data_IF_640639102767
#
_entry.id   IF_640639102767
#
_cell.length_a   1.000
_cell.length_b   1.000
_cell.length_c   1.000
_cell.angle_alpha   90.00
_cell.angle_beta   90.00
_cell.angle_gamma   90.00
#
_symmetry.space_group_name_H-M   'P 1'
#
loop_
_entity.id
_entity.type
_entity.pdbx_description
1 polymer ?
#
# COMPACT_ATOMS: atom_id res chain seq x y z
N UNK A 1 26.14 -4.48 -2.85
CA UNK A 1 25.69 -3.74 -3.44
C UNK A 1 24.35 -3.45 -3.75
N UNK A 2 23.83 -2.22 -3.97
CA UNK A 2 22.41 -1.92 -4.05
C UNK A 2 22.32 -2.00 -5.34
N UNK A 3 20.74 -2.40 -5.85
CA UNK A 3 20.63 -2.56 -7.56
C UNK A 3 19.38 -2.40 -7.33
N UNK A 4 18.65 -2.41 -6.66
CA UNK A 4 17.42 -2.34 -7.13
C UNK A 4 17.04 -1.16 -5.38
N UNK A 5 16.08 0.13 -6.02
CA UNK A 5 15.18 0.29 -4.85
C UNK A 5 13.64 0.18 -5.10
N UNK A 6 12.70 -0.31 -4.26
CA UNK A 6 11.42 -0.71 -4.26
C UNK A 6 11.00 0.42 -3.04
N UNK A 7 9.51 0.63 -3.10
CA UNK A 7 9.14 1.29 -2.73
C UNK A 7 7.76 0.94 -2.25
N UNK A 8 7.09 1.32 -0.70
CA UNK A 8 5.88 1.02 -0.55
C UNK A 8 4.99 2.50 -1.29
N UNK A 9 3.90 2.65 -1.48
CA UNK A 9 3.16 3.63 -2.25
C UNK A 9 2.65 5.04 -0.61
N UNK A 10 1.31 4.25 -0.03
CA UNK A 10 0.88 5.00 0.36
C UNK A 10 1.21 5.27 1.89
N UNK A 11 1.56 6.40 2.34
CA UNK A 11 2.36 7.37 3.46
C UNK A 11 3.85 7.35 2.80
N UNK A 12 4.31 6.64 1.78
CA UNK A 12 5.66 6.65 1.02
C UNK A 12 5.54 7.65 0.22
N UNK A 13 5.11 7.25 -0.87
CA UNK A 13 5.01 7.98 -2.30
C UNK A 13 4.66 9.15 -2.76
N UNK A 14 3.13 8.46 -1.52
CA UNK A 14 2.63 9.73 -1.32
C UNK A 14 1.67 10.03 0.17
N UNK A 15 1.63 11.26 0.74
CA UNK A 15 0.38 11.33 2.14
C UNK A 15 -0.78 11.24 1.87
N UNK A 16 -1.65 10.53 3.11
CA UNK A 16 -2.29 9.54 3.07
C UNK A 16 -3.72 10.34 3.66
N UNK A 17 -4.94 11.67 3.05
CA UNK A 17 -5.31 12.71 4.19
C UNK A 17 -6.88 12.19 4.33
N UNK A 18 -7.48 11.44 4.94
CA UNK A 18 -8.77 11.35 6.07
C UNK A 18 -9.50 12.58 6.25
N UNK A 19 -10.78 12.54 5.78
CA UNK A 19 -11.75 13.60 6.23
C UNK A 19 -13.28 12.80 6.44
N UNK A 20 -14.18 12.66 7.30
CA UNK A 20 -15.34 12.39 7.25
C UNK A 20 -16.23 13.10 6.15
N UNK A 21 -15.80 14.12 5.40
CA UNK A 21 -16.78 14.48 4.04
C UNK A 21 -16.04 13.29 2.94
N UNK A 22 -14.74 12.97 3.11
CA UNK A 22 -14.15 12.06 1.61
C UNK A 22 -15.06 10.76 2.18
N UNK A 23 -14.76 10.15 3.62
CA UNK A 23 -15.93 9.26 4.27
C UNK A 23 -17.04 8.63 3.69
N UNK A 24 -17.67 9.97 3.49
CA UNK A 24 -19.46 9.66 3.55
C UNK A 24 -19.81 10.16 1.88
N UNK A 25 -18.54 11.01 0.85
CA UNK A 25 -18.98 10.67 -0.25
C UNK A 25 -18.11 9.73 -1.07
N UNK A 26 -17.68 9.03 -0.47
CA UNK A 26 -17.01 7.52 -0.74
C UNK A 26 -18.52 6.21 -0.79
N UNK A 27 -19.06 6.80 0.33
CA UNK A 27 -20.44 5.58 0.72
C UNK A 27 -21.45 6.11 -0.01
N UNK A 28 -21.90 7.50 -0.28
CA UNK A 28 -22.86 7.73 -1.54
C UNK A 28 -22.52 6.55 -3.01
N UNK A 29 -21.00 7.03 -3.45
CA UNK A 29 -20.77 6.81 -4.44
C UNK A 29 -20.74 5.26 -4.74
N UNK A 30 -20.61 4.58 -3.55
CA UNK A 30 -20.88 3.29 -3.36
C UNK A 30 -22.41 2.07 -3.76
N UNK A 31 -23.07 3.19 -2.61
CA UNK A 31 -24.18 3.20 -2.44
C UNK A 31 -25.32 3.19 -4.37
N UNK A 32 -24.33 4.64 -4.92
CA UNK A 32 -24.99 4.20 -6.47
C UNK A 32 -24.41 3.70 -6.49
N UNK A 33 -23.20 2.81 -7.08
CA UNK A 33 -22.64 1.81 -8.02
C UNK A 33 -23.52 0.48 -7.52
N UNK A 34 -23.91 0.29 -6.28
CA UNK A 34 -24.41 -0.90 -5.94
C UNK A 34 -26.39 -1.44 -6.32
N UNK A 35 -26.52 0.13 -6.62
CA UNK A 35 -27.74 0.31 -6.99
C UNK A 35 -28.00 0.50 -8.26
N UNK A 36 -27.29 0.60 -9.32
CA UNK A 36 -27.03 0.69 -10.51
C UNK A 36 -27.25 -1.02 -11.02
N UNK A 37 -26.41 -1.89 -10.12
CA UNK A 37 -26.29 -3.22 -10.13
C UNK A 37 -27.68 -3.58 -9.75
N UNK A 38 -28.83 -2.83 -9.64
CA UNK A 38 -29.61 -3.56 -8.57
C UNK A 38 -30.03 -3.81 -7.15
N UNK A 39 -28.64 -3.40 -6.59
CA UNK A 39 -28.90 -3.92 -5.34
C UNK A 39 -29.10 -2.45 -4.11
N UNK A 40 -29.88 -2.46 -3.69
CA UNK A 40 -30.32 -1.13 -2.69
C UNK A 40 -30.54 -1.33 -1.46
N UNK A 41 -29.34 -0.85 -0.67
CA UNK A 41 -29.47 -0.81 0.83
C UNK A 41 -29.81 -0.13 1.28
N UNK A 42 -31.07 -0.46 2.40
CA UNK A 42 -31.52 0.52 3.35
C UNK A 42 -30.84 1.33 4.14
N UNK A 43 -29.84 1.80 3.67
CA UNK A 43 -29.10 3.09 5.09
C UNK A 43 -28.54 3.95 3.63
N UNK A 44 -28.14 4.92 5.19
CA UNK A 44 -27.59 6.19 4.10
C UNK A 44 -26.11 6.19 4.42
N UNK A 45 -25.50 7.06 3.14
CA UNK A 45 -24.31 7.35 3.16
C UNK A 45 -23.39 7.48 4.77
N UNK A 46 -23.96 8.81 5.12
CA UNK A 46 -23.81 8.93 6.73
C UNK A 46 -23.81 7.71 7.67
N UNK A 47 -25.01 7.35 7.36
CA UNK A 47 -24.68 6.00 8.06
C UNK A 47 -24.27 4.92 8.03
N UNK A 48 -23.77 4.87 7.08
CA UNK A 48 -22.65 3.52 6.36
C UNK A 48 -21.11 3.89 6.79
N UNK A 49 -20.89 5.29 6.54
CA UNK A 49 -19.41 5.29 6.59
C UNK A 49 -18.74 5.14 7.79
N UNK A 50 -19.33 5.19 9.25
CA UNK A 50 -18.85 4.56 10.23
C UNK A 50 -19.17 2.96 10.63
N UNK A 51 -20.06 2.42 9.85
CA UNK A 51 -19.93 0.83 9.67
C UNK A 51 -19.02 0.29 8.95
N UNK A 52 -18.43 0.93 7.93
CA UNK A 52 -17.65 0.39 7.01
C UNK A 52 -16.43 0.55 7.26
N UNK A 53 -16.10 1.97 8.24
CA UNK A 53 -14.76 1.79 8.55
C UNK A 53 -14.50 1.12 9.95
N UNK A 54 -15.35 0.57 10.69
CA UNK A 54 -15.05 -0.24 11.34
C UNK A 54 -15.19 -2.03 10.76
N UNK A 55 -15.38 -2.07 10.26
CA UNK A 55 -15.75 -3.20 9.28
C UNK A 55 -14.24 -3.75 8.47
N UNK A 56 -13.88 -2.19 7.76
CA UNK A 56 -12.47 -2.14 7.44
C UNK A 56 -11.35 -2.35 8.14
N UNK A 57 -11.41 -2.03 9.67
CA UNK A 57 -10.49 -2.34 10.51
C UNK A 57 -10.51 -3.53 11.30
N UNK A 58 -11.35 -4.43 11.32
CA UNK A 58 -11.87 -5.95 11.55
C UNK A 58 -11.38 -6.65 10.16
N UNK A 59 -11.07 -6.32 8.87
CA UNK A 59 -10.04 -6.94 8.12
C UNK A 59 -9.02 -7.05 7.82
N UNK A 60 -8.52 -5.50 8.46
CA UNK A 60 -6.99 -4.74 8.42
C UNK A 60 -6.68 -5.72 9.74
N UNK A 61 -7.16 -5.56 10.94
CA UNK A 61 -6.64 -6.22 11.86
C UNK A 61 -6.74 -8.16 11.62
N UNK A 62 -7.72 -8.89 10.56
CA UNK A 62 -7.07 -9.93 10.26
C UNK A 62 -6.20 -9.98 9.42
N UNK A 63 -6.06 -9.40 8.40
CA UNK A 63 -5.16 -9.42 7.23
C UNK A 63 -3.27 -9.38 7.90
N UNK A 64 -3.67 -8.50 8.72
CA UNK A 64 -2.03 -7.94 9.38
C UNK A 64 -2.12 -9.43 10.41
N UNK A 65 -2.98 -10.19 11.29
CA UNK A 65 -2.33 -11.32 11.66
C UNK A 65 -2.01 -12.47 11.10
N UNK A 66 -2.98 -12.68 9.47
CA UNK A 66 -2.69 -13.96 8.83
C UNK A 66 -1.70 -13.40 7.88
N UNK A 67 -0.94 -12.35 7.95
CA UNK A 67 -0.39 -11.73 6.32
C UNK A 67 -0.57 -12.11 5.00
N UNK A 68 -2.04 -12.11 4.87
CA UNK A 68 -2.73 -12.70 3.60
C UNK A 68 -3.81 -11.79 3.24
N UNK A 69 -4.15 -11.72 2.05
CA UNK A 69 -4.73 -11.06 1.06
C UNK A 69 -5.78 -11.82 0.58
N UNK A 70 -7.22 -10.63 0.85
CA UNK A 70 -8.48 -11.93 0.22
C UNK A 70 -8.72 -11.01 -1.08
N UNK A 71 -9.37 -12.20 -2.35
CA UNK A 71 -9.67 -11.42 -3.33
C UNK A 71 -11.04 -10.20 -2.70
N UNK A 72 -11.04 -9.39 -3.28
CA UNK A 72 -11.93 -7.86 -4.31
C UNK A 72 -12.86 -8.18 -3.34
N UNK A 73 -14.01 -9.55 -3.66
CA UNK A 73 -15.50 -9.95 -3.61
C UNK A 73 -15.81 -10.28 -2.50
N UNK A 74 -14.69 -11.16 -2.02
CA UNK A 74 -14.68 -11.94 -0.61
C UNK A 74 -14.74 -11.05 0.47
N UNK A 75 -13.38 -9.68 0.56
CA UNK A 75 -13.18 -8.51 1.44
C UNK A 75 -14.94 -7.70 1.37
N UNK A 76 -15.42 -7.36 0.30
CA UNK A 76 -16.75 -6.95 0.17
C UNK A 76 -17.51 -7.45 0.93
N UNK A 77 -17.77 -8.86 0.56
CA UNK A 77 -18.69 -9.81 1.16
C UNK A 77 -18.78 -10.07 2.79
N UNK A 78 -17.85 -10.44 2.89
CA UNK A 78 -17.29 -11.12 4.59
C UNK A 78 -16.50 -9.95 5.47
N UNK A 79 -16.51 -8.91 4.73
CA UNK A 79 -15.64 -7.76 6.16
C UNK A 79 -16.62 -6.45 5.51
N UNK A 80 -16.77 -6.26 4.19
CA UNK A 80 -16.81 -4.46 4.68
C UNK A 80 -18.05 -4.60 4.30
N UNK A 81 -19.26 -5.05 3.89
CA UNK A 81 -20.86 -5.02 3.93
C UNK A 81 -21.44 -6.23 4.67
N UNK A 82 -20.63 -6.72 5.45
CA UNK A 82 -20.93 -8.16 6.22
C UNK A 82 -21.95 -8.22 6.58
N UNK A 83 -22.98 -7.04 7.17
CA UNK A 83 -23.89 -7.00 7.91
C UNK A 83 -25.43 -7.25 6.52
N UNK A 84 -24.79 -6.80 5.69
CA UNK A 84 -26.00 -6.50 4.40
C UNK A 84 -26.15 -8.17 3.67
N UNK A 85 -25.08 -9.47 4.32
CA UNK A 85 -25.63 -10.62 3.78
C UNK A 85 -25.29 -10.96 2.20
N UNK A 86 -24.81 -9.88 1.26
CA UNK A 86 -24.58 -9.92 0.23
C UNK A 86 -23.71 -10.88 -0.39
N UNK A 87 -23.74 -11.63 -1.31
CA UNK A 87 -22.95 -13.48 -1.51
C UNK A 87 -21.49 -12.45 -2.80
N UNK A 88 -20.64 -13.15 -2.11
CA UNK A 88 -18.83 -13.41 -3.35
C UNK A 88 -19.54 -13.04 -5.02
N UNK A 89 -20.42 -14.11 -5.11
CA UNK A 89 -21.02 -13.88 -6.85
C UNK A 89 -21.92 -12.92 -6.95
N UNK A 90 -22.43 -11.94 -6.15
CA UNK A 90 -23.11 -10.93 -6.00
C UNK A 90 -22.27 -9.90 -6.41
N UNK A 91 -21.52 -9.62 -5.78
CA UNK A 91 -20.16 -8.44 -5.73
C UNK A 91 -18.99 -8.45 -6.53
N UNK A 92 -18.77 -9.38 -7.09
CA UNK A 92 -17.95 -10.01 -8.19
C UNK A 92 -17.55 -9.62 -9.45
N UNK A 93 -18.62 -8.82 -9.80
CA UNK A 93 -18.58 -7.96 -11.03
C UNK A 93 -18.51 -6.59 -11.07
N UNK A 94 -18.61 -5.93 -9.76
CA UNK A 94 -18.17 -4.44 -9.24
C UNK A 94 -17.15 -4.91 -8.22
N UNK A 95 -16.43 -5.42 -7.91
CA UNK A 95 -15.51 -5.77 -6.87
C UNK A 95 -14.14 -4.91 -6.76
N UNK A 96 -13.51 -4.77 -8.24
CA UNK A 96 -12.82 -4.00 -8.12
C UNK A 96 -12.18 -2.50 -8.34
N UNK A 97 -13.67 -2.03 -9.08
CA UNK A 97 -14.57 -0.55 -8.99
C UNK A 97 -14.82 -0.52 -7.39
N UNK A 98 -15.69 -1.26 -6.72
CA UNK A 98 -15.49 -0.64 -5.29
C UNK A 98 -14.17 -0.63 -4.61
N UNK A 99 -13.12 -1.88 -4.62
CA UNK A 99 -11.46 -1.62 -4.11
C UNK A 99 -11.04 -0.83 -4.73
N UNK A 100 -11.00 -0.13 -5.74
CA UNK A 100 -10.13 1.15 -6.58
C UNK A 100 -10.97 2.49 -5.74
N UNK A 101 -12.28 2.26 -5.33
CA UNK A 101 -13.08 3.60 -4.96
C UNK A 101 -12.44 3.63 -3.77
N UNK A 102 -12.28 2.40 -3.18
CA UNK A 102 -11.87 3.12 -1.52
C UNK A 102 -10.38 2.98 -1.23
N UNK A 103 -9.75 3.02 -2.28
CA UNK A 103 -8.46 3.31 -1.98
C UNK A 103 -7.98 4.77 -2.91
N UNK A 104 -9.19 4.83 -3.71
CA UNK A 104 -8.86 6.59 -4.39
C UNK A 104 -10.14 7.48 -4.11
N UNK A 105 -11.15 7.33 -3.59
CA UNK A 105 -11.85 8.42 -3.89
C UNK A 105 -11.97 8.51 -1.89
N UNK A 106 -11.95 7.76 -1.20
CA UNK A 106 -12.13 7.89 0.42
C UNK A 106 -10.90 8.60 1.06
N UNK A 107 -10.03 8.67 0.10
CA UNK A 107 -8.87 9.79 0.88
C UNK A 107 -8.30 10.30 0.21
N UNK A 108 -7.75 11.69 0.00
CA UNK A 108 -6.72 12.09 -0.45
C UNK A 108 -5.40 11.82 -0.62
N UNK A 109 -5.17 12.03 -1.86
CA UNK A 109 -3.80 11.03 -1.92
C UNK A 109 -2.62 12.22 -2.54
N UNK A 110 -1.77 12.76 -2.02
CA UNK A 110 -0.85 14.03 -1.83
C UNK A 110 0.18 13.63 -2.29
N UNK A 111 0.81 13.64 -3.58
CA UNK A 111 2.32 13.22 -3.99
C UNK A 111 3.48 14.11 -2.70
N UNK A 112 4.32 12.90 -2.30
CA UNK A 112 5.32 13.77 -1.58
C UNK A 112 6.42 14.69 -2.60
N UNK A 113 6.89 15.71 -1.91
CA UNK A 113 7.97 16.29 -2.80
C UNK A 113 8.86 15.77 -3.13
N UNK A 114 9.48 16.18 -4.33
CA UNK A 114 10.81 15.18 -4.99
C UNK A 114 10.21 13.34 -4.61
N UNK A 115 9.55 13.39 -5.03
CA UNK A 115 8.87 11.52 -5.61
C UNK A 115 9.60 11.58 -6.55
N UNK A 116 8.94 12.33 -7.86
CA UNK A 116 9.04 11.91 -9.40
C UNK A 116 11.08 11.79 -9.77
N UNK A 117 11.36 12.88 -9.36
CA UNK A 117 12.48 13.48 -9.57
C UNK A 117 13.76 12.56 -8.76
N UNK A 118 13.50 11.92 -7.17
CA UNK A 118 14.24 10.61 -6.99
C UNK A 118 13.97 9.42 -7.86
N UNK A 119 13.08 9.51 -8.22
CA UNK A 119 12.56 7.96 -8.97
C UNK A 119 13.32 8.22 -9.91
N UNK A 120 13.35 8.90 -10.89
CA UNK A 120 14.37 9.48 -11.98
C UNK A 120 15.60 9.78 -11.90
N UNK A 121 16.36 9.86 -11.02
CA UNK A 121 17.35 10.23 -10.55
C UNK A 121 17.93 8.62 -10.35
N UNK A 122 17.47 7.76 -9.48
CA UNK A 122 17.78 6.50 -9.33
C UNK A 122 17.69 5.38 -10.30
N UNK A 123 16.77 5.91 -11.26
CA UNK A 123 16.77 5.12 -12.75
C UNK A 123 17.79 5.66 -13.72
N UNK A 124 18.35 6.94 -13.24
CA UNK A 124 19.25 7.72 -14.33
C UNK A 124 20.64 7.07 -13.75
N UNK A 125 20.49 6.24 -12.64
CA UNK A 125 21.83 5.64 -11.73
C UNK A 125 22.17 4.47 -12.14
N UNK A 126 21.59 3.84 -13.07
CA UNK A 126 21.26 2.58 -13.47
C UNK A 126 20.51 1.86 -12.63
N UNK A 127 19.52 2.14 -11.30
CA UNK A 127 19.42 1.45 -10.44
C UNK A 127 17.61 1.47 -10.96
N UNK A 128 17.26 -0.45 -10.93
CA UNK A 128 16.20 -0.61 -10.88
C UNK A 128 14.95 -0.24 -9.67
N UNK A 129 13.69 0.72 -10.35
CA UNK A 129 12.74 0.60 -9.20
C UNK A 129 11.54 0.24 -9.37
N UNK A 130 10.70 -0.32 -7.99
CA UNK A 130 9.85 -1.18 -8.06
C UNK A 130 8.91 -0.44 -7.18
N UNK A 131 7.51 -1.16 -6.85
CA UNK A 131 6.92 -0.71 -6.09
C UNK A 131 6.74 -2.43 -5.03
N UNK A 132 6.03 -2.29 -3.82
CA UNK A 132 5.39 -3.75 -3.08
C UNK A 132 4.34 -2.74 -2.26
N UNK A 133 3.20 -2.75 -2.62
CA UNK A 133 2.36 -2.34 -1.30
C UNK A 133 0.89 -3.26 -1.03
N UNK A 134 0.67 -3.30 0.14
CA UNK A 134 -0.12 -3.83 0.86
C UNK A 134 -1.70 -2.90 0.38
N UNK A 135 -2.39 -3.56 -0.95
CA UNK A 135 -3.82 -2.54 -1.21
C UNK A 135 -5.04 -3.95 -1.54
N UNK A 136 -5.96 -3.52 -1.30
CA UNK A 136 -7.10 -3.93 -2.00
C UNK A 136 -7.89 -3.82 -3.37
N UNK A 137 -7.36 -3.05 -4.00
CA UNK A 137 -7.37 -2.77 -5.68
C UNK A 137 -6.35 -3.28 -6.32
N UNK A 138 -6.64 -3.72 -7.13
CA UNK A 138 -5.40 -4.06 -8.24
C UNK A 138 -5.31 -3.03 -9.45
N UNK A 139 -5.95 -2.34 -9.80
CA UNK A 139 -5.57 -1.16 -10.46
C UNK A 139 -5.81 0.19 -9.84
N UNK A 140 -5.48 0.85 -8.42
CA UNK A 140 -5.32 1.62 -8.33
C UNK A 140 -4.00 2.67 -8.43
N UNK A 141 -2.93 1.51 -7.89
CA UNK A 141 -1.53 1.85 -8.13
C UNK A 141 -1.02 1.73 -9.50
N UNK A 142 -1.18 0.89 -10.36
CA UNK A 142 -1.00 0.99 -12.17
C UNK A 142 -1.65 2.25 -12.31
N UNK A 143 -2.33 3.09 -12.04
CA UNK A 143 -3.10 4.26 -12.35
C UNK A 143 -2.49 5.25 -11.70
N UNK A 144 -1.89 4.87 -10.60
CA UNK A 144 -1.43 6.04 -9.77
C UNK A 144 -0.26 6.33 -10.45
N UNK A 145 0.55 5.05 -10.83
CA UNK A 145 1.92 5.68 -11.55
C UNK A 145 2.08 6.05 -12.77
N UNK A 146 0.75 5.50 -13.80
CA UNK A 146 1.06 6.91 -14.80
C UNK A 146 0.52 8.28 -14.24
N UNK A 147 -0.16 8.50 -13.51
CA UNK A 147 -0.85 9.90 -13.24
C UNK A 147 0.68 10.58 -12.89
N UNK A 148 1.25 9.47 -11.98
CA UNK A 148 2.88 10.38 -11.40
C UNK A 148 3.56 10.33 -12.73
N UNK A 149 3.35 9.80 -13.58
CA UNK A 149 4.42 10.09 -14.77
C UNK A 149 5.50 9.29 -14.31
N UNK A 150 5.82 7.74 -13.82
CA UNK A 150 6.55 7.07 -13.80
C UNK A 150 6.33 5.50 -13.68
N UNK A 151 5.40 5.37 -14.20
CA UNK A 151 4.93 3.84 -14.76
C UNK A 151 5.96 2.76 -15.08
N UNK A 152 6.49 4.37 -16.46
CA UNK A 152 7.64 2.98 -17.26
C UNK A 152 8.74 2.79 -17.02
N UNK A 153 9.09 3.49 -15.43
CA UNK A 153 10.52 3.66 -14.73
C UNK A 153 10.37 2.58 -13.81
N UNK A 154 9.36 1.53 -13.32
CA UNK A 154 8.94 0.48 -12.35
C UNK A 154 9.07 -0.98 -13.31
N UNK A 155 10.37 -1.52 -12.58
CA UNK A 155 10.88 -2.74 -12.58
C UNK A 155 9.87 -4.01 -12.48
N UNK A 156 8.97 -3.46 -11.15
CA UNK A 156 7.85 -4.43 -10.47
C UNK A 156 7.14 -3.78 -9.98
N UNK A 157 6.10 -4.17 -10.23
CA UNK A 157 4.38 -3.70 -9.85
C UNK A 157 4.30 -4.69 -8.45
N UNK A 158 4.32 -5.07 -7.40
CA UNK A 158 3.58 -6.07 -6.42
C UNK A 158 2.63 -6.03 -5.87
N UNK A 159 1.38 -5.87 -5.96
CA UNK A 159 0.26 -5.64 -5.07
C UNK A 159 -0.07 -6.67 -4.10
N UNK A 160 -0.29 -6.52 -2.78
CA UNK A 160 -1.01 -7.48 -1.70
C UNK A 160 -2.32 -8.24 -2.68
N UNK A 161 -3.48 -7.78 -3.15
CA UNK A 161 -4.45 -7.99 -4.07
C UNK A 161 -4.52 -8.93 -5.12
N UNK A 162 -3.25 -8.89 -5.59
CA UNK A 162 -2.79 -9.61 -6.83
C UNK A 162 -1.56 -10.90 -6.18
N UNK A 163 -0.68 -10.77 -5.19
CA UNK A 163 0.32 -12.04 -4.76
C UNK A 163 -0.38 -12.56 -3.59
N UNK A 164 -1.67 -12.41 -3.17
CA UNK A 164 -2.59 -13.31 -2.10
C UNK A 164 -1.71 -13.34 -0.66
N UNK A 165 -0.69 -12.39 -0.31
CA UNK A 165 0.32 -12.31 0.78
C UNK A 165 0.52 -10.93 0.63
N UNK A 166 0.83 -10.67 2.32
CA UNK A 166 1.19 -8.80 2.50
C UNK A 166 1.96 -9.12 3.14
N UNK A 167 2.93 -7.84 3.46
CA UNK A 167 3.90 -6.83 4.38
C UNK A 167 3.87 -7.41 5.52
N UNK A 168 4.18 -7.64 6.38
CA UNK A 168 5.67 -8.01 6.70
C UNK A 168 6.19 -9.68 5.58
N UNK A 169 5.38 -10.35 5.13
CA UNK A 169 5.63 -11.59 5.02
C UNK A 169 6.97 -11.43 4.02
N UNK A 170 7.92 -12.39 4.71
CA UNK A 170 8.75 -12.37 2.89
C UNK A 170 8.71 -12.68 2.02
N UNK A 171 7.57 -13.51 1.20
CA UNK A 171 6.63 -14.22 0.18
C UNK A 171 6.62 -12.87 -0.69
N UNK A 172 6.18 -11.70 0.01
CA UNK A 172 5.74 -10.60 -1.13
C UNK A 172 6.87 -9.84 -1.31
N UNK A 173 8.24 -9.64 -0.88
CA UNK A 173 9.41 -9.65 -1.17
C UNK A 173 10.07 -10.59 -2.21
N UNK A 174 10.02 -11.41 -2.34
CA UNK A 174 10.93 -12.21 -2.82
C UNK A 174 9.96 -12.73 -4.28
N UNK A 175 8.85 -12.37 -4.09
CA UNK A 175 7.92 -12.06 -5.48
C UNK A 175 8.37 -10.60 -6.26
N UNK A 176 8.48 -9.56 -5.34
CA UNK A 176 9.23 -8.50 -6.01
C UNK A 176 10.98 -8.56 -7.03
N UNK A 177 11.47 -9.67 -5.79
CA UNK A 177 12.81 -9.99 -6.03
C UNK A 177 12.83 -10.41 -7.67
N UNK A 178 12.17 -11.72 -7.92
CA UNK A 178 12.08 -12.31 -9.54
C UNK A 178 11.25 -11.87 -10.28
N UNK A 179 10.62 -10.56 -9.84
CA UNK A 179 10.05 -9.91 -10.80
C UNK A 179 11.17 -8.80 -11.32
N UNK A 180 12.00 -8.41 -10.30
CA UNK A 180 12.81 -7.29 -10.62
C UNK A 180 13.92 -8.11 -11.07
N UNK A 181 14.49 -9.24 -11.16
CA UNK A 181 15.50 -9.99 -11.31
C UNK A 181 17.05 -9.62 -10.61
N UNK A 182 16.34 -9.02 -9.27
CA UNK A 182 17.69 -8.60 -8.19
C UNK A 182 17.39 -9.31 -6.85
N UNK A 183 18.16 -10.25 -6.29
CA UNK A 183 17.74 -10.47 -4.94
C UNK A 183 18.11 -9.73 -3.34
N UNK A 184 16.46 -10.29 -3.02
CA UNK A 184 16.23 -9.05 -1.76
C UNK A 184 17.90 -8.57 -1.13
N UNK A 185 18.93 -9.43 -0.99
CA UNK A 185 20.13 -9.05 -0.29
C UNK A 185 20.65 -7.69 -1.68
N UNK A 186 19.96 -7.58 -2.63
CA UNK A 186 21.14 -6.48 -3.32
C UNK A 186 19.81 -5.26 -2.98
N UNK A 187 18.91 -5.41 -2.23
CA UNK A 187 17.62 -4.53 -3.02
C UNK A 187 17.98 -3.51 -1.26
N UNK A 188 17.72 -1.87 -1.69
CA UNK A 188 16.95 -1.29 -0.26
C UNK A 188 15.23 -1.34 -0.92
N UNK A 189 14.68 -0.97 0.32
CA UNK A 189 13.37 -0.98 0.49
C UNK A 189 13.17 0.27 1.24
N UNK A 190 11.57 1.18 0.63
CA UNK A 190 11.85 2.44 1.43
C UNK A 190 10.33 2.33 2.09
N UNK A 191 9.90 2.37 2.98
CA UNK A 191 8.56 2.75 3.37
C UNK A 191 8.49 3.47 4.64
N UNK A 192 7.15 3.80 5.22
CA UNK A 192 6.54 4.53 6.38
C UNK A 192 6.26 3.55 7.90
N UNK A 193 6.25 2.66 7.65
CA UNK A 193 6.01 1.35 8.99
C UNK A 193 7.04 0.92 9.56
N UNK A 194 7.28 0.98 11.01
CA UNK A 194 7.98 -0.46 11.35
C UNK A 194 7.30 -2.05 11.09
N UNK A 195 5.92 -2.19 11.20
CA UNK A 195 5.30 -3.21 11.42
C UNK A 195 4.99 -3.65 10.14
N UNK A 196 5.24 -2.99 9.02
CA UNK A 196 5.39 -4.04 7.51
C UNK A 196 6.09 -3.81 7.01
N UNK A 197 7.09 -2.15 7.04
CA UNK A 197 7.89 -2.23 6.25
C UNK A 197 9.31 -2.75 6.16
N UNK A 198 9.73 -2.55 7.78
CA UNK A 198 10.76 -2.46 8.40
C UNK A 198 10.86 -4.20 8.76
N UNK A 199 10.10 -4.52 9.44
CA UNK A 199 10.16 -5.78 9.92
C UNK A 199 9.67 -6.95 7.92
N UNK A 200 9.11 -6.52 7.54
CA UNK A 200 9.39 -7.20 5.97
C UNK A 200 10.57 -6.71 5.72
N UNK A 201 11.08 -6.11 5.58
CA UNK A 201 12.46 -5.80 4.75
C UNK A 201 13.73 -6.84 5.84
N UNK A 202 13.63 -7.19 7.52
CA UNK A 202 14.16 -8.04 8.13
C UNK A 202 13.84 -9.36 7.82
N UNK A 203 12.62 -9.67 7.17
CA UNK A 203 12.03 -11.26 7.21
C UNK A 203 12.25 -11.51 5.99
N UNK A 204 12.78 -11.25 4.89
CA UNK A 204 12.98 -11.14 3.70
C UNK A 204 14.64 -11.10 3.52
N UNK A 205 15.36 -10.12 4.19
CA UNK A 205 17.23 -10.13 4.22
C UNK A 205 17.20 -9.20 3.18
N UNK A 206 16.41 -8.08 3.35
CA UNK A 206 16.36 -6.72 2.66
C UNK A 206 17.69 -6.00 2.94
N UNK A 207 18.85 -5.61 2.11
CA UNK A 207 20.32 -5.37 2.25
C UNK A 207 20.10 -3.99 3.01
N UNK A 208 19.11 -3.06 2.86
CA UNK A 208 18.88 -1.44 3.18
C UNK A 208 17.85 -1.44 3.81
N UNK A 209 16.92 -0.97 5.03
CA UNK A 209 15.67 -0.71 5.10
C UNK A 209 15.85 0.62 5.50
N UNK A 210 15.05 1.55 4.54
CA UNK A 210 14.50 2.81 4.80
C UNK A 210 13.28 2.99 5.29
N UNK A 211 13.18 4.13 6.49
CA UNK A 211 11.76 4.44 6.63
C UNK A 211 11.79 6.08 6.60
N UNK A 212 10.58 6.30 5.71
CA UNK A 212 10.26 7.55 5.70
C UNK A 212 9.48 7.83 6.76
N UNK A 213 9.77 8.79 7.53
CA UNK A 213 9.18 10.16 8.38
C UNK A 213 7.59 9.79 8.23
N UNK A 214 6.80 9.55 9.05
CA UNK A 214 5.28 9.82 9.08
C UNK A 214 4.69 9.68 10.47
N UNK A 215 4.34 10.86 10.72
CA UNK A 215 3.89 11.44 12.15
C UNK A 215 2.43 11.09 12.53
N UNK A 216 1.43 10.86 11.26
CA UNK A 216 0.13 10.83 11.21
C UNK A 216 0.29 9.14 11.40
N UNK A 217 1.05 8.59 11.21
CA UNK A 217 0.72 6.44 11.38
C UNK A 217 1.53 6.26 12.93
N UNK A 218 2.05 7.30 12.87
CA UNK A 218 3.44 6.75 14.26
C UNK A 218 2.54 5.96 15.47
N UNK A 219 1.60 6.09 15.91
CA UNK A 219 0.59 5.14 16.82
C UNK A 219 0.62 3.62 16.41
N UNK A 220 0.53 3.26 14.97
CA UNK A 220 0.87 1.55 14.66
C UNK A 220 2.73 0.98 14.80
N UNK A 221 3.12 2.02 15.17
CA UNK A 221 4.47 1.24 15.47
C UNK A 221 5.03 1.20 17.24
N UNK A 222 3.46 1.85 17.80
CA UNK A 222 3.91 2.08 19.44
C UNK A 222 4.56 0.27 19.86
N UNK A 223 4.14 -0.74 19.25
CA UNK A 223 4.42 -2.24 19.62
C UNK A 223 5.30 -2.63 19.55
N UNK A 224 6.23 -1.94 18.85
CA UNK A 224 7.56 -2.11 18.11
C UNK A 224 8.30 -1.22 19.25
N UNK A 225 8.31 0.14 19.50
CA UNK A 225 8.86 0.76 21.07
C UNK A 225 9.79 -0.20 21.95
N UNK A 226 11.23 -0.35 21.85
CA UNK A 226 12.06 -0.96 22.73
C UNK A 226 12.30 -2.21 22.50
N UNK A 227 11.75 -3.08 20.76
CA UNK A 227 11.77 -4.59 20.52
C UNK A 227 13.07 -3.94 19.98
N UNK A 228 14.11 -3.09 19.89
CA UNK A 228 15.29 -3.17 18.89
C UNK A 228 15.09 -3.10 17.36
N UNK A 229 13.53 -3.23 16.95
CA UNK A 229 13.25 -3.16 15.08
C UNK A 229 13.83 -1.67 15.14
N UNK A 230 14.52 -1.04 14.26
CA UNK A 230 14.40 0.05 13.51
C UNK A 230 14.78 -0.12 12.27
N UNK A 231 14.79 0.81 11.58
CA UNK A 231 15.20 1.33 9.53
C UNK A 231 16.30 1.33 9.75
N UNK A 232 17.60 0.65 8.98
CA UNK A 232 19.03 1.35 8.83
C UNK A 232 19.22 2.53 8.63
N UNK A 233 18.05 3.20 8.04
CA UNK A 233 17.78 4.97 8.00
C UNK A 233 17.18 5.40 7.71
N UNK A 234 16.35 6.58 8.69
CA UNK A 234 15.58 7.18 8.80
C UNK A 234 15.60 8.30 8.05
N UNK A 235 14.45 9.17 7.04
CA UNK A 235 14.49 9.92 6.08
C UNK A 235 13.30 11.01 6.68
N UNK A 236 13.56 12.36 6.00
CA UNK A 236 13.00 12.72 6.20
C UNK A 236 11.89 13.72 4.24
N UNK A 237 12.49 13.43 3.50
CA UNK A 237 12.30 13.77 2.02
C UNK A 237 13.04 12.50 1.66
N UNK A 238 12.21 12.00 0.36
CA UNK A 238 12.79 11.07 -0.47
C UNK A 238 14.02 11.34 -1.26
N UNK A 239 14.11 12.84 -1.57
CA UNK A 239 15.47 13.32 -2.23
C UNK A 239 16.94 12.49 -1.06
N UNK A 240 16.89 12.17 -0.18
CA UNK A 240 17.95 11.73 0.68
C UNK A 240 18.52 10.40 -0.20
N UNK A 241 17.44 10.04 -0.51
CA UNK A 241 17.36 8.42 -1.12
C UNK A 241 18.80 8.38 -2.34
N UNK A 242 19.22 8.97 -2.82
CA UNK A 242 19.73 8.32 -4.13
C UNK A 242 21.57 8.98 -3.35
N UNK A 243 21.48 10.06 -2.26
CA UNK A 243 22.92 9.63 -1.51
C UNK A 243 23.29 9.02 -0.85
N UNK A 244 22.32 8.37 -0.10
CA UNK A 244 21.95 7.36 1.18
C UNK A 244 22.58 5.76 0.07
N UNK A 245 21.81 5.61 -1.03
CA UNK A 245 22.42 4.43 -1.63
C UNK A 245 23.53 4.27 -2.50
N UNK A 246 24.16 5.59 -3.04
CA UNK A 246 25.42 6.14 -3.45
C UNK A 246 26.66 5.57 -2.32
N UNK A 247 26.31 6.14 -0.81
CA UNK A 247 27.05 5.84 0.11
C UNK A 247 27.11 4.72 0.81
N UNK A 248 25.87 3.99 0.62
CA UNK A 248 26.03 2.34 1.09
C UNK A 248 26.63 1.73 -0.13
N UNK A 249 26.66 1.98 -1.42
CA UNK A 249 26.94 0.85 -2.24
C UNK A 249 29.29 1.43 -2.52
N UNK A 250 29.72 2.21 -1.76
CA UNK A 250 30.85 2.99 -1.62
C UNK A 250 31.45 2.16 -0.73
N UNK A 251 30.81 1.57 0.16
CA UNK A 251 31.58 0.49 1.73
C UNK A 251 32.13 -0.83 0.93
#
# INVERSE_FOLDING_TARGET
MIRAVLFDVGGTLHEVHHSPELETSFCQRLLDLLSAHGIALPITAAELAPRLHENAEGYKHWSEQSRLELPGAKIWSEYYLKEFHLSEELLSPMAEELSWMYDAVRVENIPRPNMQETIRTLHREGLKTGIISNIISTTFVPRLLEDYGIADLMSCVILSSTAGVRKPDAAIFEKAAAECGVPCGEMAYVGDTLSRDVLGCRNAGVALSIQISNPSIAHRDTAFTGTGLAPDVLIHDLSEIPGIVRAFNAR
#
